data_IF_754147956592
#
_entry.id   IF_754147956592
#
_cell.length_a   1.000
_cell.length_b   1.000
_cell.length_c   1.000
_cell.angle_alpha   90.00
_cell.angle_beta   90.00
_cell.angle_gamma   90.00
#
_symmetry.space_group_name_H-M   'P 1'
#
loop_
_entity.id
_entity.type
_entity.pdbx_description
1 polymer ?
#
# COMPACT_ATOMS: atom_id res chain seq x y z
N UNK A 1 8.05 4.16 9.56
CA UNK A 1 6.83 3.33 9.44
C UNK A 1 7.25 2.47 8.42
N UNK A 2 6.50 1.38 7.89
CA UNK A 2 6.62 0.82 6.32
C UNK A 2 5.47 0.62 5.81
N UNK A 3 4.98 1.13 4.85
CA UNK A 3 3.56 0.52 3.95
C UNK A 3 4.13 -0.64 3.46
N UNK A 4 3.58 -2.46 3.17
CA UNK A 4 3.79 -3.00 2.25
C UNK A 4 2.70 -2.87 1.22
N UNK A 5 3.19 -2.53 -0.32
CA UNK A 5 2.62 -2.59 -1.36
C UNK A 5 2.90 -3.55 -2.70
N UNK A 6 2.10 -4.24 -2.81
CA UNK A 6 2.58 -5.14 -3.96
C UNK A 6 1.62 -5.21 -5.14
N UNK A 7 0.40 -5.39 -5.52
CA UNK A 7 -0.35 -5.74 -6.67
C UNK A 7 -0.31 -4.09 -7.06
N UNK A 8 -0.90 -3.21 -6.59
CA UNK A 8 -0.87 -2.03 -6.67
C UNK A 8 0.20 -1.39 -7.26
N UNK A 9 1.57 -1.58 -6.96
CA UNK A 9 2.49 -0.90 -7.62
C UNK A 9 2.77 -1.86 -9.25
N UNK A 10 2.37 -3.09 -9.13
CA UNK A 10 2.48 -3.91 -9.86
C UNK A 10 1.46 -3.19 -11.31
N UNK A 11 0.37 -3.01 -11.02
CA UNK A 11 -0.79 -2.17 -12.07
C UNK A 11 -0.33 -0.88 -12.72
N UNK A 12 0.39 -0.22 -11.61
CA UNK A 12 1.01 1.02 -11.89
C UNK A 12 2.19 0.59 -13.02
N UNK A 13 3.09 -0.07 -12.97
CA UNK A 13 3.55 -0.20 -13.88
C UNK A 13 3.13 -0.99 -15.01
N UNK A 14 2.08 -1.27 -15.51
CA UNK A 14 1.64 -1.87 -16.61
C UNK A 14 1.45 -3.41 -16.26
N UNK A 15 0.95 -4.06 -14.57
CA UNK A 15 0.81 -5.22 -15.07
C UNK A 15 -1.12 -5.25 -15.22
N UNK A 16 -1.51 -6.27 -15.94
CA UNK A 16 -3.41 -6.52 -16.35
C UNK A 16 -3.63 -7.61 -15.11
N UNK A 17 -2.76 -8.41 -14.57
CA UNK A 17 -3.04 -9.34 -14.07
C UNK A 17 -3.56 -10.84 -14.61
N UNK A 18 -2.39 -10.70 -15.97
CA UNK A 18 -2.88 -12.42 -16.83
C UNK A 18 -2.61 -13.54 -15.87
N UNK A 19 -2.40 -13.42 -14.96
CA UNK A 19 -1.79 -14.32 -14.31
C UNK A 19 -0.59 -15.94 -14.96
N UNK A 20 -0.04 -15.11 -15.84
CA UNK A 20 1.22 -15.91 -17.04
C UNK A 20 2.56 -15.36 -16.38
N UNK A 21 2.77 -15.32 -15.40
CA UNK A 21 3.67 -14.65 -14.69
C UNK A 21 5.13 -15.76 -14.56
N UNK A 22 4.26 -17.24 -14.54
CA UNK A 22 5.38 -18.07 -14.40
C UNK A 22 5.71 -18.78 -15.89
N UNK A 23 4.95 -18.52 -16.73
CA UNK A 23 5.42 -18.95 -18.08
C UNK A 23 6.40 -17.83 -18.75
N UNK A 24 6.62 -17.30 -18.46
CA UNK A 24 8.02 -16.27 -18.97
C UNK A 24 6.90 -15.33 -20.31
N UNK A 25 5.34 -15.64 -20.33
CA UNK A 25 4.89 -15.18 -21.49
C UNK A 25 4.14 -14.04 -20.56
N UNK A 26 4.27 -13.31 -19.79
CA UNK A 26 3.70 -11.58 -19.21
C UNK A 26 3.27 -10.50 -20.83
N UNK A 27 1.91 -10.73 -21.13
CA UNK A 27 1.68 -9.82 -22.53
C UNK A 27 1.94 -8.40 -22.25
N UNK A 28 2.49 -8.07 -20.80
CA UNK A 28 3.04 -6.40 -20.68
C UNK A 28 4.32 -6.25 -20.18
N UNK A 29 5.16 -7.44 -20.62
CA UNK A 29 6.50 -7.10 -20.30
C UNK A 29 7.02 -7.35 -18.60
N UNK A 30 6.54 -7.07 -17.59
CA UNK A 30 6.42 -6.85 -16.42
C UNK A 30 7.31 -7.85 -15.76
N UNK A 31 6.67 -9.35 -16.01
CA UNK A 31 7.10 -10.44 -15.61
C UNK A 31 7.79 -11.38 -16.73
N UNK A 32 8.85 -11.38 -17.43
CA UNK A 32 9.16 -12.04 -18.47
C UNK A 32 10.60 -11.87 -18.77
N UNK A 33 11.52 -12.92 -19.07
CA UNK A 33 12.66 -12.55 -19.96
C UNK A 33 12.58 -12.75 -21.01
N UNK A 34 11.44 -13.18 -21.71
CA UNK A 34 11.41 -13.41 -23.09
C UNK A 34 11.23 -11.59 -24.04
N UNK A 35 12.90 -11.52 -25.21
CA UNK A 35 13.50 -10.43 -25.55
C UNK A 35 12.42 -9.59 -26.23
N UNK A 36 11.42 -10.06 -26.76
CA UNK A 36 9.91 -9.80 -27.04
C UNK A 36 9.40 -8.16 -26.14
N UNK A 37 8.94 -9.47 -25.28
CA UNK A 37 7.58 -8.97 -24.63
C UNK A 37 8.42 -8.27 -23.43
N UNK A 38 9.82 -8.00 -22.85
CA UNK A 38 10.53 -7.55 -21.83
C UNK A 38 10.45 -6.01 -22.30
N UNK A 39 10.19 -5.46 -23.54
CA UNK A 39 9.97 -4.07 -24.18
C UNK A 39 9.10 -3.79 -23.83
N UNK A 40 7.82 -3.99 -23.26
CA UNK A 40 6.53 -3.34 -22.58
C UNK A 40 6.63 -3.05 -21.60
N UNK A 41 7.89 -3.37 -20.69
CA UNK A 41 8.31 -3.01 -19.60
C UNK A 41 9.65 -1.29 -19.96
N UNK A 42 8.68 -0.49 -20.47
CA UNK A 42 9.93 0.67 -20.44
C UNK A 42 10.25 1.41 -19.20
N UNK A 43 11.76 1.20 -18.61
CA UNK A 43 12.18 1.55 -17.60
C UNK A 43 11.98 3.29 -17.30
N UNK A 44 11.73 3.58 -18.15
CA UNK A 44 11.81 5.85 -18.07
C UNK A 44 10.36 6.01 -18.26
N UNK A 45 9.20 5.36 -19.01
CA UNK A 45 7.86 5.51 -18.89
C UNK A 45 7.14 5.17 -17.36
N UNK A 46 7.72 3.64 -17.29
CA UNK A 46 7.23 3.09 -16.03
C UNK A 46 8.11 3.31 -14.57
N UNK A 47 8.66 4.06 -14.98
CA UNK A 47 9.22 4.99 -13.43
C UNK A 47 8.98 5.97 -13.01
N UNK A 48 8.14 6.78 -13.97
CA UNK A 48 7.27 8.08 -14.17
C UNK A 48 5.59 7.80 -13.30
N UNK A 49 5.41 6.37 -14.01
CA UNK A 49 3.97 5.55 -13.73
C UNK A 49 4.08 5.04 -12.18
N UNK A 50 5.41 4.72 -11.67
CA UNK A 50 5.27 4.22 -10.41
C UNK A 50 5.59 5.60 -9.21
N UNK A 51 6.17 6.29 -10.17
CA UNK A 51 6.29 7.70 -8.78
C UNK A 51 5.03 8.34 -8.71
N UNK A 52 4.35 8.49 -9.80
CA UNK A 52 2.80 9.17 -9.54
C UNK A 52 2.15 7.95 -8.92
N UNK A 53 2.03 6.63 -8.70
CA UNK A 53 1.38 6.43 -7.63
C UNK A 53 1.68 6.30 -6.67
N UNK A 54 2.97 6.57 -6.33
CA UNK A 54 3.74 6.41 -4.31
C UNK A 54 3.35 8.06 -4.13
N UNK A 55 3.44 8.77 -5.35
CA UNK A 55 2.82 10.70 -4.85
C UNK A 55 1.64 10.27 -4.66
N UNK A 56 0.80 9.57 -5.33
CA UNK A 56 -0.86 9.50 -5.10
C UNK A 56 -1.02 8.98 -3.85
N UNK A 57 -0.36 7.40 -3.45
CA UNK A 57 -0.67 7.54 -2.35
C UNK A 57 -0.16 7.47 -0.82
N UNK A 58 0.86 8.70 -1.32
CA UNK A 58 0.98 9.13 0.00
C UNK A 58 0.14 10.34 0.66
N UNK A 59 -0.34 10.82 -0.67
CA UNK A 59 -1.24 11.98 -0.52
C UNK A 59 -2.74 11.37 0.38
N UNK A 60 -3.24 10.13 -0.58
CA UNK A 60 -4.19 9.56 0.34
C UNK A 60 -4.41 9.42 1.36
N UNK A 61 -2.90 8.83 1.79
CA UNK A 61 -2.53 8.48 3.54
C UNK A 61 -2.77 9.46 4.47
N UNK A 62 -2.41 11.01 4.00
CA UNK A 62 -2.31 11.98 4.82
C UNK A 62 -3.67 12.57 4.48
N UNK A 63 -4.41 12.51 3.83
CA UNK A 63 -5.68 12.84 3.66
C UNK A 63 -6.79 12.03 4.87
N UNK A 64 -6.51 10.99 5.01
CA UNK A 64 -7.09 10.17 5.33
C UNK A 64 -6.64 10.12 7.29
N UNK A 65 -5.28 10.46 7.21
CA UNK A 65 -4.42 10.61 8.63
C UNK A 65 -5.97 11.85 9.42
N UNK A 66 -5.85 12.93 8.24
CA UNK A 66 -6.35 14.44 8.38
C UNK A 66 -7.65 13.83 9.10
N UNK A 67 -8.70 13.32 8.29
CA UNK A 67 -9.64 12.70 8.54
C UNK A 67 -9.98 11.67 9.71
N UNK A 68 -9.03 11.24 10.01
CA UNK A 68 -9.07 10.86 11.39
C UNK A 68 -8.79 12.18 13.14
N UNK A 69 -8.34 13.32 12.27
CA UNK A 69 -7.60 13.80 13.45
C UNK A 69 -6.30 13.97 13.61
N UNK A 70 -5.29 13.07 13.14
CA UNK A 70 -4.32 13.35 13.03
C UNK A 70 -3.25 13.79 12.04
N UNK A 71 -2.00 14.97 12.45
CA UNK A 71 -1.35 15.02 11.88
C UNK A 71 -0.37 14.18 10.50
N UNK A 72 -0.04 13.16 10.80
CA UNK A 72 0.38 12.62 10.44
C UNK A 72 -0.12 10.88 10.67
N UNK A 73 -0.18 9.98 9.38
CA UNK A 73 -0.25 8.61 9.72
C UNK A 73 0.44 7.83 10.43
N UNK A 74 1.40 8.09 11.06
CA UNK A 74 2.64 7.49 11.95
C UNK A 74 1.72 7.22 13.28
N UNK A 75 0.88 8.26 13.59
CA UNK A 75 0.38 8.51 14.81
C UNK A 75 -1.08 8.15 15.08
N UNK A 76 -1.25 7.79 14.19
CA UNK A 76 -3.09 6.72 13.88
C UNK A 76 -2.54 5.31 14.60
N UNK A 77 -3.76 5.03 15.72
CA UNK A 77 -3.58 3.95 16.88
C UNK A 77 -4.89 2.63 15.86
N UNK A 78 -4.42 1.82 16.87
CA UNK A 78 -5.45 0.95 16.09
C UNK A 78 -6.87 0.62 16.43
N UNK A 79 -6.92 1.68 17.61
CA UNK A 79 -8.13 1.91 18.10
C UNK A 79 -8.94 3.25 17.50
N UNK A 80 -8.43 3.99 16.83
CA UNK A 80 -8.91 5.20 16.02
C UNK A 80 -10.13 4.50 15.06
N UNK A 81 -10.09 3.32 14.43
CA UNK A 81 -10.44 2.79 13.69
C UNK A 81 -11.39 1.62 14.05
N UNK A 82 -12.30 1.10 13.19
CA UNK A 82 -13.39 -0.18 13.51
C UNK A 82 -13.33 -0.91 12.31
N UNK A 83 -13.40 -2.35 12.46
CA UNK A 83 -13.81 -3.14 11.33
C UNK A 83 -15.14 -3.68 11.40
N UNK A 84 -15.98 -3.40 9.88
CA UNK A 84 -17.30 -3.79 10.05
C UNK A 84 -17.42 -5.30 10.14
N UNK A 85 -17.59 -6.23 10.56
CA UNK A 85 -18.43 -7.52 10.19
C UNK A 85 -19.60 -8.06 9.09
N UNK A 86 -19.84 -8.37 9.12
CA UNK A 86 -20.85 -9.23 7.81
C UNK A 86 -22.30 -8.74 8.64
N UNK A 87 -22.28 -9.01 10.06
CA UNK A 87 -23.85 -8.96 10.94
C UNK A 87 -23.92 -7.03 11.23
N UNK A 88 -23.00 -6.53 10.87
CA UNK A 88 -23.30 -5.57 10.81
C UNK A 88 -22.89 -4.71 12.13
N UNK A 89 -21.79 -5.32 12.66
CA UNK A 89 -21.01 -5.26 14.23
C UNK A 89 -20.02 -4.43 13.74
N UNK A 90 -19.47 -3.93 14.65
CA UNK A 90 -18.32 -3.26 14.59
C UNK A 90 -16.73 -3.51 15.64
N UNK A 91 -16.09 -3.69 15.60
CA UNK A 91 -15.00 -3.88 16.34
C UNK A 91 -13.78 -2.69 16.25
N UNK A 92 -12.87 -2.68 16.91
CA UNK A 92 -11.67 -2.06 17.39
C UNK A 92 -10.45 -2.71 16.07
N UNK A 93 -10.09 -1.82 15.60
CA UNK A 93 -8.80 -2.66 14.87
C UNK A 93 -8.04 -3.41 15.72
N UNK A 94 -7.77 -2.69 16.79
CA UNK A 94 -6.85 -3.18 18.12
C UNK A 94 -7.47 -5.10 18.17
N UNK A 95 -9.00 -5.53 18.80
CA UNK A 95 -9.41 -6.22 18.83
C UNK A 95 -9.58 -7.52 18.01
N UNK A 96 -9.44 -6.87 16.30
CA UNK A 96 -9.92 -7.67 15.47
C UNK A 96 -8.55 -8.40 14.99
N UNK A 97 -7.21 -7.24 15.28
CA UNK A 97 -6.02 -7.94 14.77
C UNK A 97 -4.96 -8.26 16.22
N UNK A 98 -5.80 -8.36 17.74
CA UNK A 98 -5.29 -8.92 18.23
C UNK A 98 -3.75 -7.83 18.80
N UNK A 99 -3.46 -6.44 18.66
CA UNK A 99 -2.74 -5.46 19.02
C UNK A 99 -2.63 -5.46 20.60
N UNK A 100 -1.50 -5.67 21.08
CA UNK A 100 -1.12 -5.54 22.40
C UNK A 100 -1.32 -4.07 22.73
N UNK A 101 -1.55 -3.66 24.51
CA UNK A 101 -1.82 -1.96 24.56
C UNK A 101 -0.98 -1.64 24.36
N UNK A 102 0.39 -1.87 24.36
CA UNK A 102 1.59 -0.97 24.34
C UNK A 102 2.02 -0.93 22.27
N UNK A 103 1.91 -1.96 21.68
CA UNK A 103 1.89 -1.47 20.39
C UNK A 103 1.32 -0.67 20.00
N UNK A 104 1.90 0.10 19.05
CA UNK A 104 1.93 1.76 18.31
C UNK A 104 2.19 3.04 18.99
N UNK A 105 1.83 2.37 20.64
CA UNK A 105 2.65 3.99 21.09
C UNK A 105 4.13 4.05 20.99
N UNK A 106 4.24 5.31 20.18
CA UNK A 106 5.73 6.40 19.84
C UNK A 106 6.17 6.60 21.42
N UNK A 107 6.78 6.33 22.29
CA UNK A 107 7.23 6.62 23.32
C UNK A 107 7.42 8.52 22.03
N UNK A 108 7.33 9.50 22.61
CA UNK A 108 7.38 10.68 22.09
C UNK A 108 8.84 10.84 22.80
N UNK A 109 10.02 10.76 22.57
CA UNK A 109 11.24 11.08 23.63
C UNK A 109 11.02 13.17 23.19
N UNK A 110 10.52 13.15 23.61
CA UNK A 110 10.79 15.39 24.25
C UNK A 110 12.20 15.23 23.68
N UNK A 111 12.67 15.64 22.42
CA UNK A 111 13.63 16.71 21.73
C UNK A 111 13.10 17.94 22.06
N UNK A 112 13.55 18.57 23.38
CA UNK A 112 13.70 19.88 23.43
C UNK A 112 14.88 20.83 22.56
#
# INVERSE_FOLDING_TARGET
DMVNVAREAMLSIGCIQALRCHTDHCPTGVATQNKWLVRGLDPQLKSARLANYVIALRQSLLELAHTMGEPHPALITPDQFEVLGDDFSTRSGREVFGYQPDWARRSVSEHE
#
